data_IF_027874731731
#
_entry.id   IF_027874731731
#
_cell.length_a   1.000
_cell.length_b   1.000
_cell.length_c   1.000
_cell.angle_alpha   90.00
_cell.angle_beta   90.00
_cell.angle_gamma   90.00
#
_symmetry.space_group_name_H-M   'P 1'
#
loop_
_entity.id
_entity.type
_entity.pdbx_description
1 polymer ?
#
# COMPACT_ATOMS: atom_id res chain seq x y z
N UNK A 1 2.88 -6.98 -1.49
CA UNK A 1 2.58 -5.85 -1.07
C UNK A 1 2.48 -4.82 -1.67
N UNK A 2 2.38 -3.54 -1.85
CA UNK A 2 2.01 -2.45 -2.21
C UNK A 2 2.93 -1.34 -1.30
N UNK A 3 3.61 -0.96 -2.10
CA UNK A 3 4.74 -0.05 -0.75
C UNK A 3 4.47 1.49 -0.62
N UNK A 4 3.46 1.89 -0.81
CA UNK A 4 3.10 3.42 -0.60
C UNK A 4 2.90 3.77 1.02
N UNK A 5 2.59 3.00 1.71
CA UNK A 5 2.59 3.21 2.92
C UNK A 5 1.92 2.18 4.07
N UNK A 6 3.45 1.18 4.36
CA UNK A 6 3.45 -0.04 4.69
C UNK A 6 4.39 0.62 6.28
N UNK A 7 3.49 0.18 7.52
CA UNK A 7 3.67 0.56 8.38
C UNK A 7 4.57 -0.82 9.07
N UNK A 8 6.06 -0.33 10.07
CA UNK A 8 6.49 -1.45 10.12
C UNK A 8 6.46 -1.32 11.91
N UNK A 9 6.23 -1.98 12.64
CA UNK A 9 5.86 -1.51 14.05
C UNK A 9 6.61 -2.66 15.07
N UNK A 10 7.40 -1.98 15.74
CA UNK A 10 8.70 -2.81 16.29
C UNK A 10 8.24 -2.60 18.13
N UNK A 11 8.16 -3.73 18.15
CA UNK A 11 8.45 -4.51 19.93
C UNK A 11 9.33 -4.80 20.47
N UNK A 12 10.68 -3.77 20.82
CA UNK A 12 11.80 -4.07 21.72
C UNK A 12 12.87 -4.68 20.93
N UNK A 13 13.70 -3.88 20.18
CA UNK A 13 14.77 -4.86 18.77
C UNK A 13 15.67 -4.22 19.48
N UNK A 14 16.01 -3.26 20.69
CA UNK A 14 17.19 -2.87 20.50
C UNK A 14 18.36 -4.00 21.38
N UNK A 15 19.65 -4.45 20.58
CA UNK A 15 20.60 -4.89 20.74
C UNK A 15 20.80 -6.61 21.20
N UNK A 16 19.99 -6.91 20.37
CA UNK A 16 20.14 -8.65 20.83
C UNK A 16 20.30 -9.41 19.41
N UNK A 17 21.03 -10.31 19.71
CA UNK A 17 20.99 -11.25 18.70
C UNK A 17 20.09 -12.31 19.28
N UNK A 18 19.08 -12.68 18.10
CA UNK A 18 18.23 -13.45 18.29
C UNK A 18 19.01 -15.04 18.19
N UNK A 19 18.51 -15.74 18.58
CA UNK A 19 18.76 -17.25 18.54
C UNK A 19 17.56 -17.99 17.61
N UNK A 20 15.98 -17.36 18.07
CA UNK A 20 15.38 -18.62 17.36
C UNK A 20 14.39 -16.91 16.11
N UNK A 21 14.13 -17.10 15.14
CA UNK A 21 12.94 -16.38 14.46
C UNK A 21 11.97 -16.83 13.65
N UNK A 22 11.19 -16.28 14.38
CA UNK A 22 9.29 -16.80 14.05
C UNK A 22 8.76 -16.23 13.03
N UNK A 23 8.23 -16.33 11.58
CA UNK A 23 7.99 -15.49 10.75
C UNK A 23 6.45 -16.38 10.51
N UNK A 24 5.57 -15.31 10.77
CA UNK A 24 4.22 -15.42 10.99
C UNK A 24 3.39 -14.91 9.76
N UNK A 25 2.84 -15.40 8.88
CA UNK A 25 1.89 -14.76 7.75
C UNK A 25 0.39 -14.74 8.53
N UNK A 26 0.31 -13.45 9.04
CA UNK A 26 -0.78 -12.45 9.18
C UNK A 26 -1.63 -11.93 8.72
N UNK A 27 -1.69 -12.62 7.28
CA UNK A 27 -3.04 -12.42 6.42
C UNK A 27 -4.54 -12.15 6.52
N UNK A 28 -4.50 -13.92 8.02
CA UNK A 28 -6.11 -13.86 8.44
C UNK A 28 -5.17 -14.42 9.67
N UNK A 29 -6.45 -14.38 10.39
CA UNK A 29 -6.29 -15.23 11.70
C UNK A 29 -6.40 -16.07 11.37
N UNK A 30 -6.70 -17.29 10.63
CA UNK A 30 -6.50 -18.52 10.09
C UNK A 30 -5.11 -18.61 9.87
N UNK A 31 -4.35 -18.13 9.10
CA UNK A 31 -2.85 -17.90 8.94
C UNK A 31 -1.89 -18.29 9.96
N UNK A 32 -2.57 -16.90 11.06
CA UNK A 32 -1.62 -17.17 12.01
C UNK A 32 -1.63 -18.54 12.94
N UNK A 33 -3.05 -19.07 13.38
CA UNK A 33 -3.04 -20.32 13.65
C UNK A 33 -2.46 -21.20 13.30
N UNK A 34 -2.73 -21.25 11.74
CA UNK A 34 -1.88 -22.03 10.94
C UNK A 34 -0.67 -22.15 11.17
N UNK A 35 -0.08 -21.42 11.33
CA UNK A 35 1.83 -20.89 10.91
C UNK A 35 1.66 -21.75 13.11
N UNK A 36 1.03 -20.55 13.52
CA UNK A 36 2.08 -21.24 15.22
C UNK A 36 1.73 -22.54 15.52
N UNK A 37 0.65 -23.56 14.72
CA UNK A 37 0.44 -25.00 14.86
C UNK A 37 1.47 -25.76 14.25
N UNK A 38 2.00 -25.19 13.29
CA UNK A 38 3.44 -25.77 12.62
C UNK A 38 4.59 -25.26 13.16
N UNK A 39 5.03 -24.54 14.13
CA UNK A 39 5.75 -24.12 15.10
C UNK A 39 5.50 -24.94 15.90
N UNK A 40 4.65 -25.25 17.09
CA UNK A 40 4.29 -26.25 17.94
C UNK A 40 4.91 -27.79 17.12
N UNK A 41 4.61 -28.06 16.44
CA UNK A 41 4.49 -29.31 15.93
C UNK A 41 6.20 -29.66 15.30
N UNK A 42 6.65 -28.76 14.58
CA UNK A 42 8.08 -28.48 14.28
C UNK A 42 8.83 -28.52 15.62
N UNK A 43 8.09 -28.20 16.91
CA UNK A 43 9.10 -27.96 18.05
C UNK A 43 8.85 -29.34 19.16
N UNK A 44 7.64 -30.13 18.75
CA UNK A 44 7.15 -31.00 19.47
C UNK A 44 6.65 -30.89 20.52
N UNK A 45 6.39 -29.58 20.97
CA UNK A 45 5.86 -29.02 22.04
C UNK A 45 4.63 -29.98 22.44
N UNK A 46 3.71 -30.34 21.98
CA UNK A 46 2.96 -31.17 22.61
C UNK A 46 2.19 -32.23 21.55
N UNK A 47 1.82 -33.33 21.60
CA UNK A 47 1.37 -34.38 21.29
C UNK A 47 0.04 -33.87 20.00
N UNK A 48 -0.64 -32.82 20.97
CA UNK A 48 -1.88 -32.04 19.89
C UNK A 48 -1.55 -30.43 19.50
N UNK A 49 -0.83 -30.65 18.40
CA UNK A 49 -0.10 -28.95 18.33
C UNK A 49 -1.46 -28.04 18.00
N UNK A 50 -1.23 -26.96 18.95
CA UNK A 50 -2.56 -25.66 19.11
C UNK A 50 -1.81 -24.22 19.00
N UNK A 51 -2.14 -23.30 18.59
CA UNK A 51 -1.64 -21.61 18.76
C UNK A 51 -0.98 -21.44 19.83
N UNK A 52 -2.10 -21.85 20.92
CA UNK A 52 -1.78 -21.92 22.67
C UNK A 52 -0.47 -22.19 23.19
N UNK A 53 -0.48 -23.61 22.78
CA UNK A 53 0.94 -24.30 23.19
C UNK A 53 2.20 -23.82 22.28
N UNK A 54 2.43 -22.97 21.26
CA UNK A 54 3.06 -22.47 20.40
C UNK A 54 3.53 -21.43 21.12
N UNK A 55 2.61 -20.31 21.90
CA UNK A 55 2.99 -19.34 22.32
C UNK A 55 3.27 -19.00 23.44
N UNK A 56 2.86 -20.39 24.42
CA UNK A 56 2.98 -21.01 25.91
C UNK A 56 4.72 -21.30 25.91
N UNK A 57 4.99 -22.37 25.03
CA UNK A 57 6.37 -22.26 24.64
C UNK A 57 7.05 -21.11 24.17
N UNK A 58 7.01 -20.75 23.20
CA UNK A 58 7.94 -19.59 23.28
C UNK A 58 7.78 -18.19 23.83
N UNK A 59 6.80 -18.50 24.75
CA UNK A 59 6.59 -17.32 26.16
C UNK A 59 8.01 -17.63 27.30
N UNK A 60 8.01 -19.06 26.98
CA UNK A 60 9.42 -19.43 28.10
C UNK A 60 11.01 -19.57 27.85
N UNK A 61 10.95 -19.00 26.45
CA UNK A 61 12.11 -18.86 25.88
C UNK A 61 12.63 -17.40 25.96
N UNK A 62 13.86 -16.97 25.61
CA UNK A 62 14.82 -16.00 25.64
C UNK A 62 15.39 -15.37 24.01
N UNK A 63 15.68 -14.48 23.87
CA UNK A 63 16.32 -13.90 22.86
C UNK A 63 15.46 -14.40 21.27
N UNK A 64 14.46 -14.44 21.02
CA UNK A 64 13.35 -14.93 20.12
C UNK A 64 13.30 -13.51 19.48
N UNK A 65 12.84 -13.94 18.16
CA UNK A 65 12.12 -12.46 17.04
C UNK A 65 10.83 -13.05 16.70
N UNK A 66 9.49 -12.57 17.04
CA UNK A 66 8.47 -12.63 15.97
C UNK A 66 8.09 -11.82 15.03
N UNK A 67 8.49 -12.13 13.78
CA UNK A 67 7.52 -11.41 12.49
C UNK A 67 6.32 -11.94 12.23
N UNK A 68 5.75 -10.57 12.14
CA UNK A 68 3.75 -10.99 11.25
C UNK A 68 4.15 -10.17 10.62
N UNK A 69 3.84 -11.06 9.20
CA UNK A 69 3.78 -10.61 8.19
C UNK A 69 2.72 -10.64 7.07
N UNK A 70 2.32 -9.28 6.85
CA UNK A 70 0.87 -8.67 5.99
C UNK A 70 -0.06 -8.51 7.23
N UNK A 71 0.14 -8.32 8.37
CA UNK A 71 -0.95 -8.19 9.91
C UNK A 71 -1.95 -7.06 9.16
N UNK A 72 -2.68 -6.93 8.13
CA UNK A 72 -4.08 -6.12 7.78
C UNK A 72 -5.40 -6.50 7.99
N UNK A 73 -5.32 -7.42 9.06
CA UNK A 73 -7.04 -7.82 9.22
C UNK A 73 -7.40 -6.86 10.87
N UNK A 74 -6.48 -6.27 11.45
CA UNK A 74 -6.71 -5.13 12.45
C UNK A 74 -5.85 -5.35 13.82
N UNK A 75 -5.81 -4.59 14.65
CA UNK A 75 -5.02 -4.79 16.12
C UNK A 75 -5.64 -6.05 16.99
N UNK A 76 -6.83 -6.58 16.37
CA UNK A 76 -7.68 -7.10 17.27
C UNK A 76 -7.22 -8.52 17.21
N UNK A 77 -6.69 -8.65 15.61
CA UNK A 77 -6.48 -10.37 15.24
C UNK A 77 -5.19 -10.53 15.61
N UNK A 78 -3.94 -9.90 15.79
CA UNK A 78 -2.80 -9.79 16.17
C UNK A 78 -2.89 -9.63 17.57
N UNK A 79 -3.40 -9.52 18.64
CA UNK A 79 -3.30 -8.91 20.04
C UNK A 79 -3.91 -10.65 20.69
N UNK A 80 -4.48 -11.18 19.57
CA UNK A 80 -4.95 -12.93 20.12
C UNK A 80 -3.67 -13.65 20.42
N UNK A 81 -2.75 -13.14 19.68
CA UNK A 81 -1.50 -14.39 18.86
C UNK A 81 -0.10 -13.45 19.45
N UNK A 82 0.03 -12.98 20.09
CA UNK A 82 1.22 -12.45 21.42
C UNK A 82 1.35 -13.06 22.58
N UNK A 83 2.48 -13.69 22.15
CA UNK A 83 3.69 -14.37 23.24
C UNK A 83 3.46 -13.63 24.54
N UNK A 84 3.79 -14.06 25.86
CA UNK A 84 3.58 -13.33 27.05
C UNK A 84 4.78 -13.54 27.67
N UNK A 85 5.09 -11.96 28.14
CA UNK A 85 6.39 -11.89 28.87
C UNK A 85 7.52 -11.02 27.97
N UNK A 86 9.01 -10.61 28.10
CA UNK A 86 9.67 -10.01 27.36
C UNK A 86 10.62 -10.34 27.43
N UNK A 87 10.80 -11.76 26.84
CA UNK A 87 11.91 -12.75 26.22
C UNK A 87 12.27 -12.72 24.96
N UNK A 88 11.80 -11.92 24.26
CA UNK A 88 11.95 -11.32 22.91
C UNK A 88 11.57 -10.17 22.17
N UNK A 89 11.49 -10.40 20.62
CA UNK A 89 11.33 -8.87 20.13
C UNK A 89 9.74 -9.69 19.00
N UNK A 90 9.02 -8.74 18.79
CA UNK A 90 7.75 -8.77 18.11
C UNK A 90 8.26 -7.77 17.21
N UNK A 91 8.12 -8.18 15.90
CA UNK A 91 8.01 -7.41 14.85
C UNK A 91 6.72 -7.44 13.47
N UNK A 92 5.70 -6.20 13.35
CA UNK A 92 4.88 -6.43 12.74
C UNK A 92 4.51 -5.46 11.64
N UNK A 93 4.79 -6.14 10.48
CA UNK A 93 4.22 -5.63 8.78
C UNK A 93 2.85 -5.36 8.57
N UNK A 94 2.55 -4.25 8.41
CA UNK A 94 1.16 -4.18 7.88
C UNK A 94 0.35 -2.63 6.82
N UNK A 95 -0.07 -2.74 6.47
CA UNK A 95 -0.85 -1.43 6.14
C UNK A 95 -1.97 -0.80 6.79
N UNK A 96 -2.38 -1.12 8.46
CA UNK A 96 -3.25 -0.62 8.92
C UNK A 96 -2.28 -0.16 10.06
N UNK A 97 -2.14 1.40 10.07
CA UNK A 97 -1.88 2.40 11.04
C UNK A 97 -2.64 2.28 12.57
N UNK A 98 -4.03 1.36 12.79
CA UNK A 98 -4.39 1.16 13.83
C UNK A 98 -3.72 0.38 14.72
N UNK A 99 -2.85 -0.74 14.22
CA UNK A 99 -2.08 -1.46 14.75
C UNK A 99 -1.09 -0.71 16.30
N UNK A 100 -0.71 0.61 15.79
CA UNK A 100 0.05 1.50 16.85
C UNK A 100 -0.66 1.09 18.07
N UNK A 101 -2.00 0.95 18.46
CA UNK A 101 -2.75 0.69 19.42
C UNK A 101 -2.20 -0.53 20.48
N UNK A 102 -1.60 -1.49 19.86
CA UNK A 102 -1.07 -2.53 20.51
C UNK A 102 0.66 -2.19 20.49
N UNK A 103 0.98 -1.32 19.93
CA UNK A 103 3.04 -1.76 19.75
C UNK A 103 3.29 0.40 20.45
N UNK A 104 2.70 1.66 20.40
CA UNK A 104 3.01 2.61 20.75
C UNK A 104 3.35 3.53 19.27
N UNK A 105 2.90 4.65 18.93
CA UNK A 105 3.74 5.73 18.14
C UNK A 105 4.97 5.13 17.66
N UNK A 106 5.73 5.58 19.01
CA UNK A 106 7.33 5.43 18.71
C UNK A 106 7.60 4.12 18.68
N UNK A 107 7.33 3.02 18.17
CA UNK A 107 7.31 2.08 17.89
C UNK A 107 6.78 1.99 16.40
N UNK A 108 6.47 2.80 15.71
CA UNK A 108 5.80 2.77 14.81
C UNK A 108 6.58 3.39 13.51
N UNK A 109 6.68 2.63 12.56
CA UNK A 109 7.63 3.32 11.21
C UNK A 109 6.56 3.12 10.27
N UNK A 110 6.49 4.38 9.56
CA UNK A 110 6.07 4.63 8.31
C UNK A 110 6.99 4.16 7.20
N UNK A 111 6.78 3.41 6.29
CA UNK A 111 7.24 3.12 5.58
C UNK A 111 7.53 3.51 4.07
N UNK A 112 8.00 5.19 3.60
CA UNK A 112 7.68 5.86 2.68
C UNK A 112 8.77 5.04 1.18
N UNK A 113 8.21 5.66 0.11
CA UNK A 113 9.10 5.86 -1.50
C UNK A 113 10.95 5.43 -0.97
N UNK A 114 11.45 5.22 -1.99
CA UNK A 114 12.82 5.65 -1.64
C UNK A 114 13.51 7.04 -1.69
N UNK A 115 14.35 7.25 -1.04
CA UNK A 115 15.16 8.62 -1.61
C UNK A 115 15.23 8.74 -2.82
N UNK A 116 15.65 9.37 -3.48
CA UNK A 116 16.63 9.49 -4.79
C UNK A 116 17.44 8.86 -5.31
N UNK A 117 18.77 8.94 -3.99
CA UNK A 117 20.07 8.27 -4.22
C UNK A 117 19.94 6.94 -4.37
N UNK A 118 18.96 6.59 -2.87
CA UNK A 118 18.89 5.09 -2.84
C UNK A 118 17.82 4.25 -4.13
N UNK A 119 17.00 5.18 -4.76
CA UNK A 119 16.57 4.74 -5.85
C UNK A 119 17.38 4.59 -6.99
N UNK A 120 18.54 5.14 -7.37
CA UNK A 120 19.42 5.12 -8.70
C UNK A 120 19.87 4.23 -8.00
N UNK A 121 20.71 3.96 -6.72
CA UNK A 121 21.82 3.07 -6.57
C UNK A 121 20.84 1.90 -6.90
N UNK A 122 19.57 1.65 -6.46
CA UNK A 122 18.72 0.14 -6.23
C UNK A 122 18.63 0.02 -8.21
N UNK A 123 18.54 1.03 -9.15
CA UNK A 123 18.12 0.73 -10.28
C UNK A 123 19.69 0.76 -11.37
N UNK A 124 20.77 0.92 -11.06
CA UNK A 124 22.25 0.84 -10.99
C UNK A 124 22.60 -0.65 -10.38
N UNK A 125 22.10 -1.06 -9.53
CA UNK A 125 21.83 -2.83 -9.24
C UNK A 125 21.32 -3.47 -9.66
N UNK A 126 20.20 -3.32 -9.92
CA UNK A 126 19.61 -4.01 -10.64
C UNK A 126 19.45 -4.28 -12.09
N UNK A 127 19.65 -3.20 -13.06
CA UNK A 127 20.39 -3.08 -14.51
C UNK A 127 21.52 -3.48 -14.34
N UNK A 128 22.21 -3.52 -13.60
CA UNK A 128 23.82 -4.16 -13.69
C UNK A 128 24.50 -2.30 -14.82
N UNK A 129 23.84 -1.28 -14.48
CA UNK A 129 24.47 -0.17 -14.77
C UNK A 129 25.56 0.59 -13.72
N UNK A 130 26.44 0.78 -14.57
CA UNK A 130 27.59 2.21 -13.88
C UNK A 130 26.94 3.85 -14.19
N UNK A 131 26.48 4.09 -12.91
CA UNK A 131 25.83 5.86 -12.86
C UNK A 131 26.63 6.56 -12.65
N UNK A 132 28.20 6.12 -12.64
CA UNK A 132 29.09 7.16 -12.16
C UNK A 132 29.63 8.81 -12.83
N UNK A 133 28.74 8.32 -14.39
CA UNK A 133 28.81 9.38 -15.21
C UNK A 133 27.96 10.46 -15.12
N UNK A 134 27.88 11.79 -15.28
CA UNK A 134 27.23 12.66 -14.90
C UNK A 134 25.59 12.59 -16.15
N UNK A 135 26.04 12.36 -17.06
CA UNK A 135 25.03 12.03 -18.34
C UNK A 135 23.89 10.83 -17.46
N UNK A 136 24.71 9.49 -17.66
CA UNK A 136 23.65 8.26 -16.90
C UNK A 136 22.71 8.93 -15.86
N UNK A 137 24.10 9.47 -14.80
CA UNK A 137 22.79 10.11 -13.26
C UNK A 137 22.02 11.21 -13.95
N UNK A 138 22.14 11.61 -14.81
CA UNK A 138 20.79 12.48 -14.95
C UNK A 138 19.23 11.86 -15.43
N UNK A 139 20.12 10.73 -16.40
CA UNK A 139 19.06 9.54 -17.18
C UNK A 139 18.21 8.64 -16.15
N UNK A 140 18.88 8.64 -14.91
CA UNK A 140 18.71 7.60 -13.72
C UNK A 140 17.69 7.86 -13.21
N UNK A 141 18.17 9.60 -12.71
CA UNK A 141 17.38 10.50 -12.14
C UNK A 141 15.70 10.46 -12.16
N UNK A 142 15.40 10.90 -13.89
CA UNK A 142 14.50 11.11 -14.59
C UNK A 142 13.84 9.70 -14.78
N UNK A 143 14.60 8.79 -14.62
CA UNK A 143 14.05 7.37 -14.54
C UNK A 143 13.26 6.72 -13.53
N UNK A 144 14.16 6.92 -12.44
CA UNK A 144 13.43 6.63 -11.26
C UNK A 144 12.47 7.39 -10.62
N UNK A 145 12.16 9.18 -10.89
CA UNK A 145 11.40 9.85 -10.86
C UNK A 145 9.97 9.38 -11.39
N UNK A 146 10.36 9.15 -12.50
CA UNK A 146 8.78 8.48 -13.53
C UNK A 146 8.35 7.49 -12.65
N UNK A 147 8.77 6.17 -12.41
CA UNK A 147 9.02 5.04 -11.41
C UNK A 147 8.09 5.32 -10.12
N UNK A 148 8.36 6.70 -9.63
CA UNK A 148 7.40 7.28 -8.56
C UNK A 148 9.02 6.63 -7.05
N UNK A 149 10.00 6.26 -7.60
CA UNK A 149 10.77 5.68 -6.34
C UNK A 149 10.13 4.39 -5.40
N UNK A 150 9.77 3.35 -6.58
CA UNK A 150 9.27 2.64 -5.38
C UNK A 150 10.18 1.41 -6.03
N UNK A 151 10.17 0.71 -4.85
CA UNK A 151 11.39 -0.38 -4.69
C UNK A 151 11.27 -1.24 -6.18
N UNK A 152 10.11 -1.54 -5.89
CA UNK A 152 9.10 -3.18 -6.95
C UNK A 152 9.06 -2.46 -8.32
N UNK A 153 9.06 -1.05 -8.71
CA UNK A 153 8.93 -0.59 -10.07
C UNK A 153 10.35 -0.52 -10.82
N UNK A 154 11.06 -0.25 -9.91
CA UNK A 154 12.58 0.38 -10.07
C UNK A 154 13.25 -1.07 -10.64
N UNK A 155 12.92 -2.02 -8.99
CA UNK A 155 13.56 -3.49 -9.72
C UNK A 155 12.89 -4.26 -10.93
N UNK A 156 11.78 -4.14 -11.46
CA UNK A 156 11.17 -4.63 -12.22
C UNK A 156 11.65 -4.14 -13.69
N UNK A 157 12.02 -2.91 -13.50
CA UNK A 157 12.70 -2.33 -14.33
C UNK A 157 13.86 -2.53 -14.62
N UNK A 158 14.83 -2.67 -13.84
CA UNK A 158 16.38 -2.75 -13.76
C UNK A 158 16.77 -4.30 -14.20
N UNK A 159 15.55 -5.40 -14.08
CA UNK A 159 15.57 -6.40 -14.38
C UNK A 159 15.44 -6.52 -15.62
N UNK A 160 13.98 -6.01 -16.51
CA UNK A 160 13.88 -5.60 -17.87
C UNK A 160 15.06 -5.45 -18.51
N UNK A 161 15.70 -3.91 -18.21
CA UNK A 161 16.97 -3.74 -19.06
C UNK A 161 18.16 -4.84 -18.96
N UNK A 162 18.08 -5.64 -17.85
CA UNK A 162 19.30 -6.76 -17.72
C UNK A 162 19.08 -7.54 -18.83
N UNK A 163 17.72 -8.07 -18.43
CA UNK A 163 17.04 -9.06 -19.62
C UNK A 163 17.04 -8.89 -21.02
N UNK A 164 16.82 -8.20 -21.55
CA UNK A 164 16.24 -7.33 -22.61
C UNK A 164 17.64 -6.65 -23.34
N UNK A 165 18.55 -6.28 -22.60
CA UNK A 165 19.77 -5.35 -23.21
C UNK A 165 19.87 -3.91 -23.25
N UNK A 166 19.00 -3.36 -22.64
CA UNK A 166 17.96 -1.61 -23.06
C UNK A 166 18.96 -1.27 -22.14
N UNK A 167 19.82 0.14 -22.71
CA UNK A 167 19.89 1.17 -21.81
C UNK A 167 19.07 2.06 -21.55
N UNK A 168 19.90 2.72 -20.30
CA UNK A 168 18.58 3.54 -19.26
C UNK A 168 18.44 4.84 -20.40
N UNK A 169 18.55 5.20 -21.18
CA UNK A 169 18.03 5.97 -22.68
C UNK A 169 16.61 5.07 -22.94
N UNK A 170 16.68 4.06 -23.37
CA UNK A 170 16.15 3.47 -24.38
C UNK A 170 14.98 3.09 -23.42
N UNK A 171 14.97 2.77 -22.11
CA UNK A 171 14.10 1.98 -21.58
C UNK A 171 13.42 3.27 -20.94
N UNK A 172 13.70 4.54 -20.90
CA UNK A 172 13.29 5.71 -20.23
C UNK A 172 11.95 6.05 -21.43
N UNK A 173 13.00 5.95 -22.66
CA UNK A 173 11.40 6.49 -23.46
C UNK A 173 10.80 5.26 -23.87
N UNK A 174 10.96 4.37 -24.07
CA UNK A 174 9.93 3.27 -24.20
C UNK A 174 8.65 3.01 -22.67
N UNK A 175 9.43 3.25 -21.66
CA UNK A 175 8.54 3.41 -20.33
C UNK A 175 7.77 4.62 -20.53
N UNK A 176 8.33 5.71 -21.35
CA UNK A 176 6.94 6.72 -21.62
C UNK A 176 6.17 6.73 -22.61
N UNK A 177 6.51 5.53 -23.09
CA UNK A 177 5.48 5.23 -24.83
C UNK A 177 4.59 4.07 -24.42
N UNK A 178 5.09 3.42 -23.37
CA UNK A 178 4.38 1.58 -22.83
C UNK A 178 3.78 1.19 -21.26
N UNK A 179 4.70 2.13 -20.53
CA UNK A 179 4.56 2.11 -18.62
C UNK A 179 3.22 1.23 -18.51
N UNK A 180 2.03 1.23 -18.88
CA UNK A 180 1.35 0.01 -18.88
C UNK A 180 1.47 -1.48 -18.82
N UNK A 181 1.97 -1.59 -20.23
CA UNK A 181 3.03 -3.10 -20.56
C UNK A 181 3.90 -3.27 -19.71
N UNK A 182 4.70 -2.33 -19.75
CA UNK A 182 6.17 -2.76 -19.08
C UNK A 182 5.64 -3.27 -17.53
N UNK A 183 4.82 -2.32 -16.66
CA UNK A 183 4.38 -2.41 -15.30
C UNK A 183 3.72 -3.78 -14.76
N UNK A 184 2.96 -4.40 -15.81
CA UNK A 184 1.93 -5.15 -16.06
C UNK A 184 2.73 -6.64 -16.26
N UNK A 185 3.63 -6.46 -16.84
CA UNK A 185 4.55 -7.78 -16.77
C UNK A 185 5.20 -8.20 -15.86
N UNK A 186 4.80 -9.43 -15.55
CA UNK A 186 5.28 -10.39 -14.60
C UNK A 186 6.40 -11.37 -14.98
N UNK A 187 7.47 -11.03 -16.29
CA UNK A 187 8.41 -11.92 -16.78
C UNK A 187 9.47 -11.52 -15.92
N UNK A 188 9.58 -10.11 -16.11
CA UNK A 188 10.77 -9.53 -15.10
C UNK A 188 10.42 -9.07 -13.96
N UNK A 189 10.90 -10.17 -12.73
CA UNK A 189 10.47 -9.58 -11.21
C UNK A 189 12.32 -10.12 -10.94
N UNK A 190 13.02 -8.76 -10.60
CA UNK A 190 14.02 -8.70 -10.12
C UNK A 190 14.50 -9.37 -9.13
N UNK A 191 15.09 -8.52 -8.09
CA UNK A 191 15.65 -9.32 -7.13
C UNK A 191 14.65 -10.37 -6.22
N UNK A 192 13.69 -9.33 -6.15
CA UNK A 192 12.12 -10.17 -5.94
C UNK A 192 11.58 -11.42 -6.11
N UNK A 193 11.50 -12.25 -4.92
CA UNK A 193 10.67 -13.40 -5.36
C UNK A 193 9.11 -13.08 -5.48
N UNK A 194 8.58 -12.07 -5.43
CA UNK A 194 7.34 -11.41 -5.27
C UNK A 194 6.90 -12.06 -6.97
N UNK A 195 5.48 -12.09 -6.95
CA UNK A 195 4.94 -12.96 -7.91
C UNK A 195 4.48 -12.08 -8.70
N UNK A 196 4.16 -10.79 -8.46
CA UNK A 196 3.20 -10.23 -9.30
C UNK A 196 4.40 -8.79 -9.40
N UNK A 197 3.76 -8.42 -10.71
CA UNK A 197 4.58 -6.70 -11.29
C UNK A 197 3.63 -5.54 -10.61
N UNK A 198 4.49 -4.78 -10.41
CA UNK A 198 4.07 -3.25 -9.66
C UNK A 198 2.33 -2.85 -9.91
N UNK A 199 2.55 -3.14 -11.30
CA UNK A 199 0.59 -3.05 -11.99
C UNK A 199 -0.37 -3.82 -10.97
N UNK A 200 0.11 -5.35 -11.06
CA UNK A 200 -0.51 -6.30 -10.73
C UNK A 200 -0.45 -6.56 -9.34
N UNK A 201 0.09 -5.82 -8.91
CA UNK A 201 0.10 -5.36 -7.00
C UNK A 201 -1.14 -4.63 -6.71
N UNK A 202 -1.26 -3.54 -7.49
CA UNK A 202 -1.85 -2.74 -7.42
C UNK A 202 -3.55 -3.26 -7.69
N UNK A 203 -3.18 -3.71 -9.18
CA UNK A 203 -5.21 -4.53 -9.07
C UNK A 203 -5.18 -5.80 -8.68
N UNK A 204 -4.65 -6.00 -7.08
CA UNK A 204 -5.16 -7.01 -6.50
C UNK A 204 -6.27 -5.97 -5.71
N UNK A 205 -4.87 -4.94 -4.99
CA UNK A 205 -5.70 -3.98 -3.99
C UNK A 205 -7.36 -3.38 -4.61
N UNK A 206 -7.14 -2.63 -5.69
CA UNK A 206 -8.51 -2.31 -6.74
C UNK A 206 -9.56 -3.78 -6.46
N UNK A 207 -9.39 -4.69 -6.76
CA UNK A 207 -10.07 -6.01 -7.29
C UNK A 207 -11.17 -6.34 -5.74
N UNK A 208 -9.76 -6.48 -4.45
CA UNK A 208 -10.52 -6.35 -3.62
C UNK A 208 -11.15 -5.47 -2.92
N UNK A 209 -10.98 -4.29 -3.21
CA UNK A 209 -12.37 -2.85 -2.92
C UNK A 209 -13.64 -3.35 -3.12
N UNK A 210 -13.09 -4.02 -4.76
CA UNK A 210 -14.54 -4.16 -5.46
C UNK A 210 -15.11 -5.41 -5.44
N UNK A 211 -14.65 -6.33 -4.30
CA UNK A 211 -15.21 -7.05 -3.66
C UNK A 211 -16.02 -6.74 -2.73
N UNK A 212 -15.39 -5.97 -2.21
CA UNK A 212 -16.12 -5.28 -0.82
C UNK A 212 -17.04 -4.36 -1.52
N UNK A 213 -16.78 -3.68 -2.23
CA UNK A 213 -18.33 -2.75 -2.53
C UNK A 213 -19.60 -3.55 -3.35
N UNK A 214 -19.77 -4.86 -3.79
CA UNK A 214 -20.33 -5.97 -4.23
C UNK A 214 -21.09 -6.37 -2.88
N UNK A 215 -20.61 -5.87 -1.84
CA UNK A 215 -21.33 -6.73 -0.58
C UNK A 215 -22.67 -5.96 -0.27
N UNK A 216 -24.05 -5.40 -1.14
CA UNK A 216 -24.90 -4.45 -0.64
C UNK A 216 -25.00 -3.73 0.12
N UNK A 217 -25.71 -3.52 0.74
CA UNK A 217 -26.42 -2.15 1.34
C UNK A 217 -24.91 -2.07 2.44
N UNK A 218 -24.62 -2.33 3.08
CA UNK A 218 -23.53 -2.61 3.90
C UNK A 218 -22.69 -1.56 4.37
N UNK A 219 -22.11 -0.41 5.63
CA UNK A 219 -21.57 0.43 5.77
C UNK A 219 -20.16 0.03 5.27
N UNK A 220 -19.46 -1.15 5.49
CA UNK A 220 -18.53 -1.70 4.60
C UNK A 220 -18.32 -1.71 3.01
N UNK A 221 -19.45 -2.20 2.66
CA UNK A 221 -19.40 -1.55 0.81
C UNK A 221 -19.49 -0.12 0.47
N UNK A 222 -20.43 0.75 1.13
CA UNK A 222 -20.74 1.88 1.15
C UNK A 222 -19.14 2.42 0.85
N UNK A 223 -18.48 2.43 2.11
CA UNK A 223 -17.70 2.74 1.65
C UNK A 223 -16.24 2.44 1.27
N UNK A 224 -16.34 1.11 0.48
CA UNK A 224 -15.41 0.67 -0.74
C UNK A 224 -15.76 1.50 -2.00
N UNK A 225 -17.23 1.63 -2.43
CA UNK A 225 -17.86 2.31 -3.07
C UNK A 225 -17.40 3.67 -3.46
N UNK A 226 -17.22 4.54 -2.64
CA UNK A 226 -16.79 5.83 -2.28
C UNK A 226 -15.47 5.59 -2.37
N UNK A 227 -14.48 4.59 -1.99
CA UNK A 227 -12.76 5.03 -2.23
C UNK A 227 -13.26 4.48 -3.77
N UNK A 228 -13.69 4.06 -4.38
CA UNK A 228 -13.47 3.40 -5.94
C UNK A 228 -13.96 4.95 -6.51
N UNK A 229 -14.60 5.99 -6.39
CA UNK A 229 -15.19 6.88 -6.96
C UNK A 229 -13.83 7.72 -6.52
N UNK A 230 -13.23 7.91 -5.45
CA UNK A 230 -12.62 9.37 -5.13
C UNK A 230 -11.49 8.43 -6.00
N UNK A 231 -10.81 6.91 -5.65
CA UNK A 231 -9.69 7.04 -6.73
C UNK A 231 -9.40 7.08 -8.32
N UNK A 232 -11.02 7.32 -8.60
CA UNK A 232 -11.16 7.64 -10.52
C UNK A 232 -11.07 9.50 -10.14
N UNK A 233 -11.50 9.95 -9.00
CA UNK A 233 -10.98 11.35 -8.99
C UNK A 233 -9.39 11.52 -8.97
N UNK A 234 -8.90 10.96 -7.95
CA UNK A 234 -7.30 11.38 -7.30
C UNK A 234 -6.38 11.10 -8.90
N UNK A 235 -7.09 10.28 -9.74
CA UNK A 235 -6.54 9.76 -10.99
C UNK A 235 -6.43 11.13 -11.44
N UNK A 236 -7.42 12.34 -11.35
CA UNK A 236 -6.94 13.43 -12.23
C UNK A 236 -6.58 14.71 -11.85
N UNK A 237 -6.52 14.94 -10.40
CA UNK A 237 -5.85 15.73 -9.49
C UNK A 237 -4.60 15.97 -9.53
N UNK A 238 -3.75 17.02 -8.91
CA UNK A 238 -2.67 17.34 -8.79
C UNK A 238 -2.37 16.46 -8.23
N UNK A 239 -0.98 15.39 -8.33
CA UNK A 239 -0.20 14.33 -7.51
C UNK A 239 -0.18 14.87 -5.66
N UNK A 240 -0.15 15.40 -5.14
CA UNK A 240 0.76 16.23 -4.31
C UNK A 240 -0.29 17.19 -3.91
N UNK A 241 -0.77 17.52 -2.37
CA UNK A 241 -1.04 18.70 -1.61
C UNK A 241 -2.58 18.68 -2.15
N UNK A 242 -3.62 17.68 -2.49
CA UNK A 242 -5.05 17.63 -2.68
C UNK A 242 -5.66 18.47 -1.26
N UNK A 243 -6.30 19.33 -1.50
CA UNK A 243 -6.83 19.43 -0.01
C UNK A 243 -8.20 19.29 -0.11
N UNK A 244 -8.66 18.54 1.31
CA UNK A 244 -10.28 18.00 1.34
C UNK A 244 -11.22 18.98 0.94
N UNK A 245 -10.98 20.66 1.28
CA UNK A 245 -11.94 21.47 1.01
C UNK A 245 -12.16 21.77 -0.57
N UNK A 246 -11.29 21.18 -1.43
CA UNK A 246 -11.47 20.92 -2.54
C UNK A 246 -13.14 20.29 -3.09
N UNK A 247 -13.42 18.79 -2.52
CA UNK A 247 -14.78 18.07 -2.61
C UNK A 247 -15.51 18.81 -1.99
N UNK A 248 -15.00 19.34 -0.85
CA UNK A 248 -16.90 19.93 -0.17
C UNK A 248 -16.86 20.93 -1.06
N UNK A 249 -16.15 21.89 -0.90
CA UNK A 249 -16.52 23.24 -2.38
C UNK A 249 -16.84 22.24 -3.43
N UNK A 250 -16.68 21.81 -4.10
CA UNK A 250 -17.13 21.11 -5.40
C UNK A 250 -18.70 20.78 -5.43
N UNK A 251 -19.18 20.19 -3.94
CA UNK A 251 -19.98 19.51 -3.91
C UNK A 251 -21.26 20.76 -3.64
N UNK A 252 -20.86 21.61 -2.67
CA UNK A 252 -21.74 22.59 -2.25
C UNK A 252 -21.62 23.88 -3.43
N UNK A 253 -20.95 23.83 -4.68
CA UNK A 253 -21.00 25.15 -5.25
C UNK A 253 -22.31 23.76 -6.65
N UNK A 254 -21.82 22.94 -6.61
CA UNK A 254 -23.01 22.05 -7.56
C UNK A 254 -24.36 21.76 -7.24
N UNK A 255 -24.83 22.08 -5.77
CA UNK A 255 -25.95 22.14 -5.04
C UNK A 255 -26.23 23.37 -5.37
N UNK A 256 -25.92 24.46 -5.51
CA UNK A 256 -25.77 25.80 -5.90
C UNK A 256 -26.71 26.77 -6.87
N UNK A 257 -25.47 25.59 -7.91
CA UNK A 257 -25.90 25.83 -9.22
C UNK A 257 -26.96 24.86 -9.91
N UNK A 258 -27.59 23.75 -9.43
CA UNK A 258 -28.39 22.59 -9.72
C UNK A 258 -30.00 23.50 -10.57
N UNK A 259 -29.93 23.35 -11.42
CA UNK A 259 -30.85 23.76 -12.51
C UNK A 259 -30.55 25.03 -12.95
N UNK A 260 -29.34 25.80 -12.98
CA UNK A 260 -28.84 26.76 -13.68
C UNK A 260 -29.10 26.45 -15.18
N UNK A 261 -29.03 26.85 -16.01
CA UNK A 261 -29.12 26.20 -17.42
C UNK A 261 -27.60 27.66 -17.62
N UNK A 262 -26.91 26.82 -18.00
CA UNK A 262 -24.82 27.48 -18.08
C UNK A 262 -25.12 27.60 -19.75
N UNK A 263 -24.37 28.69 -20.17
CA UNK A 263 -23.93 28.64 -21.89
C UNK A 263 -22.98 28.17 -21.87
N UNK A 264 -21.96 27.83 -21.23
CA UNK A 264 -20.84 27.31 -21.34
C UNK A 264 -20.38 26.28 -20.22
N UNK A 265 -20.54 25.87 -19.68
CA UNK A 265 -20.21 24.76 -18.73
C UNK A 265 -20.65 23.55 -19.37
N UNK A 266 -19.61 22.34 -19.43
CA UNK A 266 -19.88 21.30 -20.47
C UNK A 266 -21.01 20.47 -20.07
N UNK A 267 -21.41 19.33 -21.02
CA UNK A 267 -22.00 18.15 -21.03
C UNK A 267 -21.34 17.42 -19.31
N UNK A 268 -20.13 17.73 -19.38
CA UNK A 268 -19.69 17.02 -18.11
C UNK A 268 -20.65 17.03 -16.11
N UNK A 269 -21.28 18.03 -16.57
CA UNK A 269 -22.48 18.50 -15.12
C UNK A 269 -23.35 17.59 -15.39
N UNK A 270 -24.13 17.00 -16.42
CA UNK A 270 -24.82 15.67 -16.33
C UNK A 270 -24.03 14.42 -16.07
N UNK A 271 -22.99 14.63 -15.47
CA UNK A 271 -21.91 13.17 -15.21
C UNK A 271 -21.59 13.46 -13.39
N UNK A 272 -21.92 14.20 -12.92
CA UNK A 272 -21.37 14.50 -11.64
C UNK A 272 -23.39 14.07 -11.27
N UNK A 273 -23.67 13.28 -10.24
CA UNK A 273 -24.25 12.97 -9.53
C UNK A 273 -24.19 12.98 -7.95
N UNK A 274 -24.82 13.02 -7.15
CA UNK A 274 -24.93 12.98 -5.47
C UNK A 274 -23.85 11.75 -5.00
N UNK A 275 -24.04 10.74 -5.51
CA UNK A 275 -22.70 9.73 -5.19
C UNK A 275 -21.18 10.08 -5.75
N UNK A 276 -20.96 10.80 -6.52
CA UNK A 276 -19.11 11.64 -7.14
C UNK A 276 -19.29 12.46 -5.71
N UNK A 277 -20.42 12.84 -5.38
CA UNK A 277 -20.40 14.23 -4.70
C UNK A 277 -20.22 14.27 -3.21
N UNK A 278 -20.76 13.10 -2.96
CA UNK A 278 -20.42 12.66 -1.49
C UNK A 278 -22.29 13.70 -0.74
N UNK A 279 -23.31 13.30 -1.55
CA UNK A 279 -24.11 14.29 -1.08
C UNK A 279 -24.99 13.52 -0.52
N UNK A 280 -25.47 13.98 0.83
CA UNK A 280 -26.51 12.98 1.51
C UNK A 280 -28.06 13.02 0.92
N UNK A 281 -28.74 12.56 1.70
CA UNK A 281 -30.55 12.78 0.73
C UNK A 281 -31.04 14.46 0.61
N UNK A 282 -30.31 15.08 1.48
CA UNK A 282 -30.90 16.29 2.06
C UNK A 282 -30.05 17.62 0.83
N UNK A 283 -28.96 16.55 0.45
CA UNK A 283 -28.37 17.60 -0.60
C UNK A 283 -26.86 18.66 -0.27
N UNK A 284 -26.44 18.05 1.40
CA UNK A 284 -25.52 18.37 2.45
C UNK A 284 -24.19 17.44 1.79
N UNK A 285 -22.95 17.86 1.94
CA UNK A 285 -22.09 17.10 1.86
C UNK A 285 -21.94 16.19 3.13
N UNK A 286 -21.43 14.87 2.72
CA UNK A 286 -21.67 13.95 3.53
C UNK A 286 -20.46 13.27 3.93
N UNK A 287 -19.77 13.99 4.73
CA UNK A 287 -17.84 13.68 4.99
C UNK A 287 -17.98 12.97 5.99
N UNK A 288 -18.71 11.88 6.16
CA UNK A 288 -18.56 10.45 6.62
C UNK A 288 -18.56 9.80 5.70
N UNK A 289 -19.40 9.80 4.76
CA UNK A 289 -18.98 8.86 3.36
C UNK A 289 -18.11 9.64 2.89
N UNK A 290 -17.68 10.53 2.66
CA UNK A 290 -16.19 10.51 2.01
C UNK A 290 -15.05 10.39 2.92
N UNK A 291 -14.94 10.54 4.41
CA UNK A 291 -13.79 10.12 5.16
C UNK A 291 -13.80 8.20 5.12
N UNK A 292 -14.78 7.73 5.46
CA UNK A 292 -14.73 5.95 5.00
C UNK A 292 -14.20 5.83 3.97
N UNK A 293 -14.84 6.37 2.58
CA UNK A 293 -13.92 6.40 1.18
C UNK A 293 -12.63 6.41 1.33
N UNK A 294 -11.89 7.29 2.28
CA UNK A 294 -10.39 8.11 2.20
C UNK A 294 -9.83 6.97 3.13
N UNK A 295 -10.04 6.55 4.27
CA UNK A 295 -9.70 5.17 4.88
C UNK A 295 -9.78 3.95 4.19
N UNK A 296 -10.66 3.74 3.66
CA UNK A 296 -10.62 2.48 2.30
C UNK A 296 -9.21 2.61 2.15
N UNK A 297 -8.67 3.67 0.98
CA UNK A 297 -8.04 4.04 0.15
C UNK A 297 -6.38 3.98 1.27
N UNK A 298 -6.52 4.45 1.79
CA UNK A 298 -5.33 4.94 3.18
C UNK A 298 -5.08 3.48 3.40
N UNK A 299 -5.87 2.43 4.02
CA UNK A 299 -5.64 0.85 4.04
C UNK A 299 -5.02 0.09 2.59
N UNK A 300 -4.96 0.25 1.62
CA UNK A 300 -5.00 -0.44 0.86
C UNK A 300 -3.41 0.28 0.33
N UNK A 301 -2.80 1.73 0.87
CA UNK A 301 -1.56 2.60 0.54
C UNK A 301 -2.08 2.75 -0.74
N UNK A 302 -3.13 3.51 -1.04
CA UNK A 302 -3.83 3.72 -2.91
C UNK A 302 -3.16 5.21 -2.27
N UNK A 303 -3.17 6.00 -1.39
CA UNK A 303 -3.07 7.25 -1.18
C UNK A 303 -2.02 7.53 0.15
N UNK A 304 -1.96 8.55 0.19
CA UNK A 304 -1.42 8.90 1.09
C UNK A 304 -2.22 10.37 2.47
N UNK A 305 -1.95 10.42 3.75
CA UNK A 305 -2.60 11.66 4.48
C UNK A 305 -1.30 12.42 5.18
N UNK A 306 -1.26 14.00 4.95
CA UNK A 306 -0.43 14.33 5.79
C UNK A 306 -1.53 15.62 6.18
N UNK A 307 -2.05 15.30 7.45
CA UNK A 307 -3.32 16.62 8.02
C UNK A 307 -4.59 16.43 7.26
N UNK A 308 -4.50 17.74 7.05
CA UNK A 308 -6.31 17.88 5.73
C UNK A 308 -5.54 17.55 4.38
N UNK A 309 -4.40 17.46 4.15
CA UNK A 309 -4.08 17.10 2.41
C UNK A 309 -3.58 15.67 2.04
N UNK A 310 -4.23 15.02 0.93
CA UNK A 310 -3.74 13.88 0.45
C UNK A 310 -2.60 14.14 -0.53
N UNK A 311 -2.23 12.68 -0.99
CA UNK A 311 -1.09 12.88 -2.20
C UNK A 311 -1.34 11.39 -2.74
N UNK A 312 -1.24 11.31 -4.02
CA UNK A 312 -1.11 9.64 -5.04
C UNK A 312 0.40 9.39 -5.51
N UNK A 313 1.21 8.22 -4.73
CA UNK A 313 2.31 8.55 -5.59
C UNK A 313 2.33 8.22 -7.35
N UNK A 314 3.35 9.36 -8.02
CA UNK A 314 3.18 9.63 -9.50
C UNK A 314 3.05 8.02 -10.34
N UNK A 315 3.69 7.21 -10.16
CA UNK A 315 3.22 5.88 -11.04
C UNK A 315 2.32 5.27 -10.93
N UNK A 316 1.60 5.71 -9.72
CA UNK A 316 -0.14 5.05 -8.98
C UNK A 316 -0.77 5.90 -9.44
N UNK A 317 -0.63 6.91 -10.03
CA UNK A 317 -1.72 7.90 -10.56
C UNK A 317 -1.86 7.76 -11.71
N UNK A 318 -0.82 7.77 -13.01
CA UNK A 318 -0.61 6.70 -14.37
C UNK A 318 -1.42 6.06 -14.25
N UNK A 319 -0.94 4.88 -13.85
CA UNK A 319 -1.72 3.26 -13.57
C UNK A 319 -3.15 3.86 -13.47
N UNK A 320 -3.55 4.75 -12.61
CA UNK A 320 -5.39 4.79 -12.14
C UNK A 320 -5.56 5.41 -13.37
N UNK A 321 -4.58 6.03 -14.62
CA UNK A 321 -5.34 6.86 -15.69
C UNK A 321 -5.15 5.60 -16.81
N UNK A 322 -4.68 5.07 -16.38
CA UNK A 322 -4.34 3.78 -17.84
C UNK A 322 -5.65 2.55 -17.68
N UNK A 323 -6.07 2.65 -16.71
CA UNK A 323 -7.50 2.36 -16.66
C UNK A 323 -8.37 2.21 -17.36
#
# INVERSE_FOLDING_TARGET
MNFCSLFCHVFDIESIRFSDIFWIDASSEHTIDLCLRQIAQKHKVNSAPSAEFALEWISGKNDWLMVFDNADGGYQVVEKFLPRGNGGGILITSRDKALERITSPTHSLEVIEMGEEEAIALLSKSATVDTNSEDVAIVAQKLVAALGCIPLAIDQAGAYMQSCGYGLDDYLELFNKHHAKLMTDKEFRGASLYKHSTYGAWEISIEEIKHRADGGNSAQSLAAQSALVLHNIFAFLHHDNIPEVIFKTAALNFMKRKGESTNGLPQSISLLDSETLFLDDDGNWDVFQFQEGIEVLLSFSLIRRNGIVYSINPLMQTWSRDR
#
